data_IF_454999929304
#
_entry.id   IF_454999929304
#
_cell.length_a   1.000
_cell.length_b   1.000
_cell.length_c   1.000
_cell.angle_alpha   90.00
_cell.angle_beta   90.00
_cell.angle_gamma   90.00
#
_symmetry.space_group_name_H-M   'P 1'
#
loop_
_entity.id
_entity.type
_entity.pdbx_description
1 polymer ?
#
# COMPACT_ATOMS: atom_id res chain seq x y z
N UNK A 1 -68.02 33.57 -35.48
CA UNK A 1 -66.94 32.52 -35.12
C UNK A 1 -65.71 32.97 -34.69
N UNK A 2 -65.86 32.60 -33.31
CA UNK A 2 -64.71 32.99 -32.56
C UNK A 2 -63.59 31.48 -32.47
N UNK A 3 -62.67 31.19 -33.09
CA UNK A 3 -61.99 30.64 -32.71
C UNK A 3 -61.09 31.21 -30.89
N UNK A 4 -60.97 30.00 -30.21
CA UNK A 4 -60.78 30.21 -29.14
C UNK A 4 -59.10 29.33 -29.32
N UNK A 5 -57.84 30.00 -29.22
CA UNK A 5 -56.71 29.52 -29.03
C UNK A 5 -56.53 28.86 -27.69
N UNK A 6 -56.63 27.43 -27.63
CA UNK A 6 -55.67 27.59 -25.90
C UNK A 6 -54.02 27.22 -26.00
N UNK A 7 -54.02 28.59 -25.28
CA UNK A 7 -52.27 27.95 -25.18
C UNK A 7 -52.01 27.05 -24.35
N UNK A 8 -51.37 25.50 -24.71
CA UNK A 8 -51.01 25.30 -23.59
C UNK A 8 -49.25 25.51 -23.04
N UNK A 9 -49.17 26.36 -22.09
CA UNK A 9 -47.76 26.22 -21.32
C UNK A 9 -47.11 24.67 -20.80
N UNK A 10 -46.32 24.44 -21.65
CA UNK A 10 -45.67 23.34 -21.08
C UNK A 10 -44.69 23.52 -20.07
N UNK A 11 -44.78 23.47 -19.08
CA UNK A 11 -44.24 23.40 -17.80
C UNK A 11 -42.45 22.63 -17.55
N UNK A 12 -41.82 22.79 -18.31
CA UNK A 12 -40.79 21.78 -18.18
C UNK A 12 -40.43 21.82 -16.56
N UNK A 13 -40.55 20.80 -15.66
CA UNK A 13 -40.16 20.48 -14.57
C UNK A 13 -38.41 20.11 -15.10
N UNK A 14 -37.51 21.08 -14.73
CA UNK A 14 -35.88 20.65 -14.73
C UNK A 14 -35.62 20.02 -13.26
N UNK A 15 -35.68 18.71 -13.36
CA UNK A 15 -35.45 17.68 -12.48
C UNK A 15 -33.33 17.86 -12.37
N UNK A 16 -33.13 19.05 -11.15
CA UNK A 16 -32.37 18.84 -10.84
C UNK A 16 -31.63 17.79 -10.03
N UNK A 17 -31.56 16.88 -10.72
CA UNK A 17 -31.22 15.25 -10.10
C UNK A 17 -29.59 15.83 -9.04
N UNK A 18 -29.48 16.21 -7.75
CA UNK A 18 -28.38 16.29 -6.87
C UNK A 18 -28.48 14.53 -6.64
N UNK A 19 -27.30 14.70 -7.37
CA UNK A 19 -26.64 12.66 -7.33
C UNK A 19 -25.59 13.00 -5.97
N UNK A 20 -26.38 12.87 -4.91
CA UNK A 20 -25.71 12.49 -3.75
C UNK A 20 -24.86 11.01 -3.72
N UNK A 21 -23.55 11.71 -3.86
CA UNK A 21 -22.08 10.54 -3.86
C UNK A 21 -22.63 10.38 -2.28
N UNK A 22 -22.86 8.79 -2.50
CA UNK A 22 -23.05 8.15 -0.96
C UNK A 22 -21.34 7.71 -1.13
N UNK A 23 -21.26 8.52 0.25
CA UNK A 23 -19.60 8.61 0.51
C UNK A 23 -19.46 6.71 0.75
N UNK A 24 -18.22 6.17 0.30
CA UNK A 24 -17.86 4.66 0.70
C UNK A 24 -18.29 4.35 1.80
N UNK A 25 -18.25 3.57 2.65
CA UNK A 25 -18.43 3.07 4.02
C UNK A 25 -16.91 2.65 4.07
N UNK A 26 -16.75 3.70 5.38
CA UNK A 26 -15.27 3.58 6.11
C UNK A 26 -14.80 2.05 6.49
N UNK A 27 -14.29 1.13 6.14
CA UNK A 27 -13.98 -0.14 6.49
C UNK A 27 -12.58 -0.58 6.76
N UNK A 28 -11.96 -1.42 7.30
CA UNK A 28 -10.61 -2.18 7.07
C UNK A 28 -10.58 -2.82 5.52
N UNK A 29 -11.46 -2.94 5.15
CA UNK A 29 -11.45 -4.05 3.69
C UNK A 29 -11.58 -2.92 2.55
N UNK A 30 -12.07 -1.64 3.04
CA UNK A 30 -11.91 -0.22 1.93
C UNK A 30 -10.46 0.43 2.30
N UNK A 31 -9.82 0.65 2.97
CA UNK A 31 -8.88 0.87 3.66
C UNK A 31 -7.47 0.56 2.61
N UNK A 32 -6.36 1.58 2.61
CA UNK A 32 -5.30 0.89 1.90
C UNK A 32 -5.01 -0.09 3.10
N UNK A 33 -3.96 -1.13 2.64
CA UNK A 33 -2.90 -1.52 3.30
C UNK A 33 -2.09 -0.37 4.14
N UNK A 34 -1.60 -1.04 5.39
CA UNK A 34 -0.56 -0.52 6.10
C UNK A 34 0.32 -1.32 6.79
N UNK A 35 1.85 -1.55 7.02
CA UNK A 35 2.72 -1.98 7.75
C UNK A 35 2.31 -2.33 9.48
N UNK A 36 2.19 -3.46 9.82
CA UNK A 36 2.03 -3.36 10.81
C UNK A 36 3.32 -4.18 11.89
N UNK A 37 4.00 -4.94 11.38
CA UNK A 37 5.16 -5.41 11.81
C UNK A 37 6.34 -5.52 11.00
N UNK A 38 7.57 -5.57 11.71
CA UNK A 38 8.64 -5.77 10.59
C UNK A 38 9.92 -6.45 11.38
N UNK A 39 10.42 -7.47 10.66
CA UNK A 39 11.44 -7.76 10.98
C UNK A 39 12.67 -8.12 10.12
N UNK A 40 13.87 -7.17 10.98
CA UNK A 40 14.22 -6.93 12.02
C UNK A 40 12.83 -5.60 12.00
N UNK A 41 12.92 -5.15 13.54
CA UNK A 41 11.65 -4.26 13.31
C UNK A 41 12.45 -2.65 13.34
N UNK A 42 11.79 -1.77 13.06
CA UNK A 42 11.93 -0.25 12.59
C UNK A 42 12.67 0.32 13.28
N UNK A 43 13.65 0.87 13.58
CA UNK A 43 14.45 1.49 14.56
C UNK A 43 15.47 0.75 15.51
N UNK A 44 15.54 -0.92 14.58
CA UNK A 44 16.13 -1.62 15.67
C UNK A 44 17.65 -1.25 15.63
N UNK A 45 18.49 -1.47 16.48
CA UNK A 45 19.74 -1.42 16.38
C UNK A 45 20.35 -2.75 17.20
N UNK A 46 21.92 -3.31 16.57
CA UNK A 46 22.40 -4.25 17.25
C UNK A 46 21.94 -5.97 16.37
N UNK A 47 21.55 -5.70 15.49
CA UNK A 47 20.67 -6.53 14.58
C UNK A 47 21.98 -7.43 13.58
N UNK A 48 21.94 -8.68 14.26
CA UNK A 48 22.69 -9.69 13.92
C UNK A 48 22.99 -10.17 12.50
N UNK A 49 24.10 -9.43 11.88
CA UNK A 49 24.67 -9.51 10.44
C UNK A 49 24.22 -11.17 9.57
N UNK A 50 23.99 -12.12 10.38
CA UNK A 50 23.64 -13.76 10.04
C UNK A 50 22.60 -13.57 9.25
N UNK A 51 21.20 -12.47 10.28
CA UNK A 51 20.12 -12.50 9.05
C UNK A 51 20.09 -12.53 8.01
N UNK A 52 19.29 -13.32 7.76
CA UNK A 52 19.09 -14.05 6.48
C UNK A 52 17.53 -13.46 5.62
N UNK A 53 16.63 -13.23 6.28
CA UNK A 53 15.63 -12.54 6.02
C UNK A 53 14.81 -11.13 6.98
N UNK A 54 14.43 -10.46 5.86
CA UNK A 54 13.54 -9.87 5.82
C UNK A 54 11.99 -9.60 5.63
N UNK A 55 11.56 -9.25 6.77
CA UNK A 55 9.91 -9.77 6.91
C UNK A 55 9.41 -8.33 6.95
N UNK A 56 8.08 -8.26 6.43
CA UNK A 56 7.05 -7.34 6.35
C UNK A 56 5.81 -7.93 6.62
N UNK A 57 4.96 -7.78 7.39
CA UNK A 57 3.34 -7.76 7.54
C UNK A 57 2.59 -6.61 7.36
N UNK A 58 1.28 -6.69 6.60
CA UNK A 58 0.49 -5.80 6.15
C UNK A 58 -0.33 -6.19 7.11
N UNK A 59 -1.68 -5.18 6.63
CA UNK A 59 -2.81 -5.01 7.80
C UNK A 59 -3.82 -5.97 6.86
N UNK A 60 -3.49 -6.12 5.97
CA UNK A 60 -4.73 -7.30 4.76
C UNK A 60 -4.02 -8.07 3.98
N UNK A 61 -4.63 -9.02 3.39
CA UNK A 61 -4.47 -9.85 2.48
C UNK A 61 -3.39 -8.69 0.72
N UNK A 62 -2.64 -9.46 0.69
CA UNK A 62 -2.06 -8.46 -0.58
C UNK A 62 -1.80 -9.39 -1.98
N UNK A 63 -2.15 -8.73 -2.75
CA UNK A 63 -1.74 -9.48 -4.58
C UNK A 63 -0.26 -10.33 -4.37
N UNK A 64 -0.25 -11.36 -4.53
CA UNK A 64 0.30 -12.18 -4.77
C UNK A 64 1.53 -11.89 -5.96
N UNK A 65 2.98 -11.84 -5.72
CA UNK A 65 3.98 -11.32 -6.80
C UNK A 65 3.52 -10.16 -7.14
N UNK A 66 3.51 -9.12 -6.22
CA UNK A 66 3.43 -7.78 -6.24
C UNK A 66 4.39 -7.58 -5.17
N UNK A 67 5.09 -6.56 -5.24
CA UNK A 67 5.88 -5.79 -4.28
C UNK A 67 7.31 -4.61 -4.95
N UNK A 68 7.00 -3.91 -3.76
CA UNK A 68 8.07 -2.17 -4.54
C UNK A 68 9.30 -2.47 -3.19
N UNK A 69 10.25 -3.27 -3.52
CA UNK A 69 11.45 -2.86 -2.62
C UNK A 69 12.40 -1.73 -2.82
N UNK A 70 12.26 -0.58 -2.57
CA UNK A 70 12.94 0.28 -2.76
C UNK A 70 13.82 1.05 -2.05
N UNK A 71 15.50 1.72 -2.38
CA UNK A 71 15.66 2.44 -2.36
C UNK A 71 15.77 3.57 -1.63
N UNK A 72 16.48 4.28 -0.47
CA UNK A 72 16.53 5.46 0.13
C UNK A 72 17.69 5.72 1.01
N UNK A 73 17.52 6.98 0.80
CA UNK A 73 18.47 8.10 0.84
C UNK A 73 19.53 7.82 2.37
N UNK A 74 18.61 7.12 3.53
CA UNK A 74 18.69 7.50 4.80
C UNK A 74 20.06 5.66 5.40
N UNK A 75 19.86 5.14 4.24
CA UNK A 75 20.71 3.87 4.73
C UNK A 75 20.78 3.13 3.45
N UNK A 76 21.60 2.24 3.27
CA UNK A 76 21.93 1.09 2.19
C UNK A 76 21.16 0.18 2.10
N UNK A 77 20.59 -0.32 0.65
CA UNK A 77 19.89 -1.43 0.42
C UNK A 77 20.45 -2.82 0.22
N UNK A 78 19.54 -3.86 1.33
CA UNK A 78 20.46 -4.95 1.39
C UNK A 78 20.97 -5.76 0.09
N UNK A 79 21.71 -6.63 -0.22
CA UNK A 79 22.02 -7.22 -1.27
C UNK A 79 20.48 -8.44 -0.97
N UNK A 80 20.35 -8.65 -2.10
CA UNK A 80 19.02 -9.70 -2.32
C UNK A 80 19.70 -10.57 -3.08
N UNK A 81 18.67 -12.10 -2.21
CA UNK A 81 19.20 -13.09 -2.70
C UNK A 81 17.53 -14.30 -3.01
N UNK A 82 17.70 -14.26 -4.74
CA UNK A 82 16.60 -14.61 -5.22
C UNK A 82 15.08 -13.51 -5.02
N UNK A 83 14.31 -13.78 -5.41
CA UNK A 83 12.61 -12.85 -5.23
C UNK A 83 11.98 -13.16 -4.05
N UNK A 84 11.47 -12.32 -3.85
CA UNK A 84 10.55 -11.91 -2.49
C UNK A 84 9.65 -13.18 -2.78
N UNK A 85 8.80 -13.50 -1.55
CA UNK A 85 7.89 -14.29 -1.45
C UNK A 85 6.70 -13.81 -0.30
N UNK A 86 5.37 -14.13 -0.64
CA UNK A 86 4.91 -14.13 0.27
C UNK A 86 4.53 -15.33 1.01
N UNK A 87 4.05 -15.21 2.30
CA UNK A 87 3.80 -16.52 3.09
C UNK A 87 2.20 -16.81 2.77
N UNK A 88 2.13 -17.98 3.69
CA UNK A 88 0.76 -18.79 3.64
C UNK A 88 -0.32 -17.72 4.02
N UNK A 89 0.02 -16.95 5.11
CA UNK A 89 -0.62 -15.54 5.72
C UNK A 89 -1.60 -14.58 4.79
N UNK A 90 -0.52 -14.62 3.66
CA UNK A 90 -1.01 -13.84 2.35
C UNK A 90 -0.58 -12.28 2.86
N UNK A 91 0.06 -12.23 3.89
CA UNK A 91 -0.16 -10.58 4.44
C UNK A 91 1.47 -10.18 4.67
N UNK A 92 2.25 -11.35 4.58
CA UNK A 92 3.75 -11.01 5.08
C UNK A 92 4.67 -11.42 3.71
N UNK A 93 5.48 -10.45 3.38
CA UNK A 93 6.00 -10.84 2.36
C UNK A 93 7.68 -10.70 3.11
N UNK A 94 8.74 -11.70 2.44
CA UNK A 94 10.11 -12.30 2.98
C UNK A 94 10.78 -11.76 1.67
N UNK A 95 11.88 -11.25 1.96
CA UNK A 95 13.03 -10.90 0.97
C UNK A 95 14.38 -11.57 2.22
N UNK A 96 14.56 -12.40 1.26
CA UNK A 96 16.01 -13.23 1.69
C UNK A 96 17.21 -12.36 1.12
N UNK A 97 17.95 -12.11 2.07
CA UNK A 97 19.39 -11.13 2.11
C UNK A 97 20.34 -11.48 2.32
N UNK A 98 21.17 -10.94 2.21
CA UNK A 98 22.61 -10.85 3.10
C UNK A 98 23.03 -9.36 3.52
N UNK A 99 23.28 -9.13 4.81
CA UNK A 99 23.58 -8.39 5.09
C UNK A 99 25.58 -8.34 5.89
N UNK A 100 25.30 -7.38 6.06
CA UNK A 100 27.01 -6.63 6.10
C UNK A 100 27.06 -6.27 7.57
N UNK A 101 28.15 -6.56 8.32
CA UNK A 101 28.14 -5.90 9.66
C UNK A 101 28.76 -4.19 9.91
N UNK A 102 28.03 -3.62 10.83
CA UNK A 102 28.12 -2.36 11.29
C UNK A 102 27.40 -1.22 9.76
N UNK A 103 26.55 -1.89 9.79
CA UNK A 103 25.36 -1.21 8.26
C UNK A 103 24.35 -0.75 8.65
N UNK A 104 23.85 0.34 8.28
CA UNK A 104 22.92 0.60 8.41
C UNK A 104 21.94 0.68 7.55
N UNK A 105 21.00 -0.38 7.42
CA UNK A 105 20.06 -0.42 5.97
C UNK A 105 18.94 0.29 6.12
N UNK A 106 18.08 0.70 5.11
CA UNK A 106 17.13 1.57 4.95
C UNK A 106 16.02 0.75 3.73
N UNK A 107 15.21 1.04 3.84
CA UNK A 107 14.05 0.02 3.06
C UNK A 107 12.95 1.09 2.56
N UNK A 108 12.46 1.06 1.70
CA UNK A 108 11.16 2.42 1.04
C UNK A 108 10.27 0.63 1.03
N UNK A 109 9.17 0.30 1.60
CA UNK A 109 8.17 -0.16 1.24
C UNK A 109 6.92 0.93 0.81
N UNK A 110 6.91 0.44 -0.72
CA UNK A 110 6.65 1.60 -1.34
C UNK A 110 6.98 2.99 -1.44
N UNK A 111 6.59 3.86 -2.63
CA UNK A 111 6.93 5.22 -2.74
C UNK A 111 6.01 5.96 -3.58
N UNK A 112 6.01 6.75 -3.64
CA UNK A 112 5.10 7.35 -4.78
C UNK A 112 4.80 7.41 -6.37
N UNK A 113 5.89 7.10 -6.50
CA UNK A 113 5.95 5.95 -7.89
C UNK A 113 6.13 4.65 -7.98
N UNK A 114 6.46 3.86 -7.06
CA UNK A 114 6.62 2.43 -6.57
C UNK A 114 5.76 2.58 -6.04
N UNK A 115 4.20 1.32 -6.53
CA UNK A 115 3.07 1.16 -5.80
C UNK A 115 3.04 -0.33 -5.65
N UNK A 116 3.98 -1.15 -6.27
CA UNK A 116 3.37 -2.72 -6.11
C UNK A 116 3.21 -3.80 -4.78
N UNK A 117 3.57 -2.92 -3.66
CA UNK A 117 2.75 -3.59 -2.86
C UNK A 117 0.99 -2.96 -2.39
N UNK A 118 0.49 -3.79 -2.64
CA UNK A 118 -0.77 -3.52 -3.27
C UNK A 118 -2.30 -4.83 -2.62
N UNK A 119 -3.10 -4.57 -2.18
CA UNK A 119 -4.03 -5.66 -1.35
C UNK A 119 -4.84 -5.86 -2.40
N UNK A 120 -5.49 -7.21 -2.49
CA UNK A 120 -6.06 -8.21 -3.66
C UNK A 120 -7.32 -7.23 -4.28
N UNK A 121 -7.58 -5.69 -4.07
CA UNK A 121 -8.66 -5.07 -4.62
C UNK A 121 -7.86 -4.04 -5.49
N UNK A 122 -6.01 -4.23 -5.61
CA UNK A 122 -5.44 -3.47 -6.25
C UNK A 122 -5.12 -2.26 -5.49
N UNK A 123 -5.68 -1.77 -4.07
CA UNK A 123 -5.10 -0.53 -3.79
C UNK A 123 -3.65 -0.51 -2.96
N UNK A 124 -3.03 0.64 -3.33
CA UNK A 124 -1.38 0.58 -2.71
C UNK A 124 -0.99 0.61 -1.56
N UNK A 125 -0.70 -0.01 -0.67
CA UNK A 125 -0.32 -0.02 0.84
C UNK A 125 0.16 1.28 0.79
N UNK A 126 0.44 2.23 2.58
CA UNK A 126 0.56 3.17 2.53
C UNK A 126 2.28 2.85 2.42
N UNK A 127 3.19 4.14 2.09
CA UNK A 127 5.07 4.03 1.53
C UNK A 127 5.33 3.44 3.68
N UNK A 128 5.96 3.08 3.57
CA UNK A 128 6.82 2.77 5.06
C UNK A 128 8.24 3.04 5.22
N UNK A 129 8.81 3.89 5.62
CA UNK A 129 10.40 3.34 5.85
C UNK A 129 10.59 2.39 6.67
N UNK A 130 10.94 2.06 6.21
CA UNK A 130 11.79 0.52 7.49
C UNK A 130 13.42 0.66 7.47
N UNK A 131 13.99 1.11 8.24
CA UNK A 131 14.93 1.75 8.96
C UNK A 131 15.83 0.70 10.20
N UNK A 132 16.99 -0.36 10.08
CA UNK A 132 17.78 -0.91 11.37
C UNK A 132 19.49 -0.62 10.86
N UNK A 133 19.42 -1.06 12.08
CA UNK A 133 21.37 -1.46 11.99
C UNK A 133 21.92 -2.44 12.43
N UNK A 134 22.45 -3.06 11.59
CA UNK A 134 23.45 -4.29 12.55
C UNK A 134 24.63 -3.95 13.22
N UNK A 135 24.99 -4.92 14.04
CA UNK A 135 25.63 -4.88 14.88
C UNK A 135 27.68 -5.46 14.35
#
# INVERSE_FOLDING_TARGET
>A
MRCWMAILIAVTMLSTGTHLMAEEPKSVAAARPSVVKTVPQCGETGVNPATTEIRVTFSKDMKDRCWSWCTADEGQFPEMVGQPMYLTDKRTCVLTVKLKPKTTYAIWLNTQRYINFKDTGGRPAVPYLLVFETK
#
